data_IF_152210509657
#
_entry.id   IF_152210509657
#
_cell.length_a   1.000
_cell.length_b   1.000
_cell.length_c   1.000
_cell.angle_alpha   90.00
_cell.angle_beta   90.00
_cell.angle_gamma   90.00
#
_symmetry.space_group_name_H-M   'P 1'
#
loop_
_entity.id
_entity.type
_entity.pdbx_description
1 polymer ?
#
# COMPACT_ATOMS: atom_id res chain seq x y z
N UNK A 1 3.43 -16.01 -12.28
CA UNK A 1 4.74 -16.80 -11.67
C UNK A 1 6.04 -17.09 -11.48
N UNK A 2 6.60 -15.83 -12.38
CA UNK A 2 8.00 -15.57 -13.31
C UNK A 2 8.72 -14.38 -12.00
N UNK A 3 7.50 -13.49 -10.99
CA UNK A 3 8.47 -12.55 -10.21
C UNK A 3 8.06 -13.24 -8.76
N UNK A 4 6.70 -13.57 -8.93
CA UNK A 4 6.35 -14.24 -7.24
C UNK A 4 6.27 -15.74 -7.75
N UNK A 5 7.05 -16.33 -7.59
CA UNK A 5 7.25 -17.84 -7.54
C UNK A 5 6.33 -18.71 -6.38
N UNK A 6 5.91 -19.96 -6.73
CA UNK A 6 5.17 -20.29 -5.39
C UNK A 6 5.51 -20.74 -4.24
N UNK A 7 6.82 -20.34 -4.34
CA UNK A 7 8.28 -20.48 -3.09
C UNK A 7 8.14 -19.47 -1.84
N UNK A 8 7.57 -18.16 -2.52
CA UNK A 8 7.68 -16.86 -2.07
C UNK A 8 7.37 -16.81 -0.77
N UNK A 9 6.17 -17.07 -0.21
CA UNK A 9 5.45 -17.36 0.90
C UNK A 9 4.11 -17.97 0.90
N UNK A 10 3.71 -18.36 2.24
CA UNK A 10 2.32 -19.35 2.33
C UNK A 10 1.50 -18.91 1.11
N UNK A 11 1.13 -17.67 1.27
CA UNK A 11 -0.39 -17.14 0.66
C UNK A 11 0.31 -17.07 -0.66
N UNK A 12 1.07 -17.17 -1.19
CA UNK A 12 1.60 -16.98 -2.53
C UNK A 12 1.45 -18.35 -3.41
N UNK A 13 1.80 -19.66 -2.25
CA UNK A 13 1.42 -20.52 -2.65
C UNK A 13 -0.20 -21.37 -2.63
N UNK A 14 -0.84 -20.55 -1.82
CA UNK A 14 -2.09 -21.02 -1.65
C UNK A 14 -2.86 -20.28 -3.12
N UNK A 15 -2.59 -19.31 -3.23
CA UNK A 15 -3.14 -18.42 -4.11
C UNK A 15 -2.83 -18.92 -5.57
N UNK A 16 -1.62 -19.90 -6.02
CA UNK A 16 -0.79 -20.76 -7.13
C UNK A 16 -2.03 -22.18 -7.08
N UNK A 17 -2.20 -22.09 -6.27
CA UNK A 17 -3.07 -23.57 -6.12
C UNK A 17 -4.53 -23.11 -6.22
N UNK A 18 -5.11 -22.32 -5.88
CA UNK A 18 -6.45 -21.88 -6.22
C UNK A 18 -6.81 -20.89 -6.78
N UNK A 19 -6.30 -20.02 -7.58
CA UNK A 19 -6.93 -18.53 -7.98
C UNK A 19 -7.87 -19.23 -9.45
N UNK A 20 -8.65 -18.55 -9.78
CA UNK A 20 -9.41 -18.99 -10.92
C UNK A 20 -10.21 -17.98 -11.34
N UNK A 21 -9.44 -16.68 -11.19
CA UNK A 21 -9.67 -15.20 -11.92
C UNK A 21 -8.21 -14.62 -11.50
N UNK A 22 -8.50 -13.21 -12.17
CA UNK A 22 -7.56 -12.35 -12.44
C UNK A 22 -7.45 -11.10 -13.45
N UNK A 23 -6.66 -10.58 -13.52
CA UNK A 23 -6.34 -9.46 -14.80
C UNK A 23 -5.08 -9.82 -15.74
N UNK A 24 -5.38 -9.35 -16.42
CA UNK A 24 -4.08 -9.57 -17.46
C UNK A 24 -3.94 -8.16 -18.44
N UNK A 25 -2.55 -7.13 -18.44
CA UNK A 25 -2.38 -6.05 -18.98
C UNK A 25 -1.40 -6.16 -19.42
N UNK A 26 -1.22 -5.94 -20.80
CA UNK A 26 -0.01 -6.00 -21.87
C UNK A 26 0.62 -4.59 -22.56
N UNK A 27 1.18 -3.52 -22.22
CA UNK A 27 1.09 -2.53 -23.70
C UNK A 27 2.28 -2.40 -23.81
N UNK A 28 2.11 -2.61 -25.49
CA UNK A 28 2.92 -2.45 -26.42
C UNK A 28 4.11 -1.40 -26.47
N UNK A 29 5.45 -2.43 -26.90
CA UNK A 29 6.36 -1.20 -27.42
C UNK A 29 6.08 0.16 -27.03
N UNK A 30 6.58 1.49 -26.77
CA UNK A 30 6.29 2.39 -26.87
C UNK A 30 5.11 3.33 -27.18
N UNK A 31 3.97 2.05 -26.66
CA UNK A 31 2.66 2.60 -26.34
C UNK A 31 2.62 3.28 -24.95
N UNK A 32 1.82 4.59 -24.80
CA UNK A 32 1.76 5.31 -23.58
C UNK A 32 0.22 5.24 -23.88
N UNK A 33 -0.10 4.66 -22.70
CA UNK A 33 -2.06 3.68 -22.56
C UNK A 33 -1.94 5.66 -22.34
N UNK A 34 -3.20 5.75 -22.91
CA UNK A 34 -3.76 7.60 -22.65
C UNK A 34 -4.11 7.42 -21.61
N UNK A 35 -5.44 6.54 -21.04
CA UNK A 35 -6.26 6.84 -20.07
C UNK A 35 -5.38 5.94 -18.60
N UNK A 36 -6.35 6.17 -17.86
CA UNK A 36 -6.33 4.64 -16.67
C UNK A 36 -7.12 3.73 -16.93
N UNK A 37 -6.42 2.50 -16.79
CA UNK A 37 -7.09 1.30 -16.67
C UNK A 37 -7.16 0.92 -15.69
N UNK A 38 -8.79 0.21 -15.15
CA UNK A 38 -8.59 0.21 -14.20
C UNK A 38 -9.27 -1.69 -13.77
N UNK A 39 -9.42 -1.88 -12.95
CA UNK A 39 -9.93 -3.52 -12.55
C UNK A 39 -10.33 -3.20 -10.92
N UNK A 40 -11.97 -3.56 -10.70
CA UNK A 40 -12.45 -3.97 -9.39
C UNK A 40 -12.68 -5.43 -9.73
N UNK A 41 -12.61 -5.41 -8.02
CA UNK A 41 -12.89 -6.44 -7.39
C UNK A 41 -14.26 -6.81 -6.17
N UNK A 42 -15.04 -7.58 -6.42
CA UNK A 42 -16.03 -7.84 -5.44
C UNK A 42 -16.51 -9.36 -5.27
N UNK A 43 -16.06 -9.49 -3.39
CA UNK A 43 -16.36 -10.39 -2.81
C UNK A 43 -18.02 -10.12 -2.92
N UNK A 44 -18.49 -11.53 -3.33
CA UNK A 44 -20.24 -11.47 -3.63
C UNK A 44 -20.91 -12.58 -2.98
N UNK A 45 -20.11 -13.58 -2.73
CA UNK A 45 -20.31 -15.23 -1.73
C UNK A 45 -20.05 -15.18 -0.24
N UNK A 46 -20.85 -15.52 0.86
CA UNK A 46 -20.93 -15.98 2.20
C UNK A 46 -19.76 -17.57 2.23
N UNK A 47 -19.00 -17.32 2.92
CA UNK A 47 -18.46 -18.17 3.16
C UNK A 47 -17.23 -18.61 2.18
N UNK A 48 -16.81 -18.08 1.08
CA UNK A 48 -15.78 -18.18 -0.13
C UNK A 48 -14.74 -16.99 0.16
N UNK A 49 -13.61 -17.78 -0.48
CA UNK A 49 -12.56 -16.91 0.01
C UNK A 49 -12.42 -16.18 -1.85
N UNK A 50 -11.20 -15.33 -1.74
CA UNK A 50 -10.82 -14.72 -2.93
C UNK A 50 -9.31 -14.78 -3.46
N UNK A 51 -9.14 -15.26 -4.26
CA UNK A 51 -7.96 -15.55 -5.05
C UNK A 51 -7.61 -15.29 -6.40
N UNK A 52 -7.24 -14.00 -6.55
CA UNK A 52 -6.70 -13.36 -7.94
C UNK A 52 -5.30 -13.20 -8.05
N UNK A 53 -5.28 -13.41 -9.41
CA UNK A 53 -3.44 -13.62 -10.27
C UNK A 53 -3.84 -11.67 -10.96
N UNK A 54 -3.09 -11.07 -11.08
CA UNK A 54 -2.87 -9.95 -11.82
C UNK A 54 -1.12 -9.72 -12.12
N UNK A 55 -1.61 -9.81 -13.75
CA UNK A 55 -0.30 -9.49 -14.61
C UNK A 55 -0.10 -8.29 -15.28
N UNK A 56 0.77 -7.14 -15.05
CA UNK A 56 0.72 -6.35 -15.52
C UNK A 56 2.20 -6.12 -16.60
N UNK A 57 2.29 -6.29 -17.55
CA UNK A 57 3.53 -6.06 -18.72
C UNK A 57 3.63 -4.74 -19.72
N UNK A 58 4.87 -3.72 -19.04
CA UNK A 58 4.94 -2.62 -19.86
C UNK A 58 6.67 -2.94 -20.53
N UNK A 59 6.09 -2.70 -21.84
CA UNK A 59 6.93 -3.33 -22.97
C UNK A 59 7.84 -1.96 -23.21
N UNK A 60 8.79 -2.22 -23.89
CA UNK A 60 9.64 -1.26 -24.23
C UNK A 60 9.17 0.17 -24.37
N UNK A 61 9.74 1.14 -23.34
CA UNK A 61 9.64 2.57 -23.77
C UNK A 61 7.59 2.94 -23.52
N UNK A 62 7.20 1.95 -22.71
CA UNK A 62 5.94 1.83 -22.79
C UNK A 62 5.03 2.65 -21.47
N UNK A 63 3.81 2.92 -21.51
CA UNK A 63 3.88 3.51 -19.72
C UNK A 63 2.08 3.52 -19.09
N UNK A 64 1.98 2.87 -18.77
CA UNK A 64 0.14 2.81 -17.86
C UNK A 64 0.46 3.26 -16.60
N UNK A 65 -1.03 3.63 -16.36
CA UNK A 65 -1.80 4.08 -15.23
C UNK A 65 -2.59 3.04 -14.71
N UNK A 66 -2.36 1.75 -13.86
CA UNK A 66 -3.37 0.84 -13.49
C UNK A 66 -3.93 1.27 -11.82
N UNK A 67 -5.17 1.14 -12.04
CA UNK A 67 -6.06 0.64 -11.03
C UNK A 67 -6.60 0.01 -10.47
N UNK A 68 -6.57 -0.60 -9.60
CA UNK A 68 -7.28 -1.74 -8.41
C UNK A 68 -7.89 -1.36 -7.54
N UNK A 69 -9.14 -1.70 -7.39
CA UNK A 69 -10.43 -1.02 -6.88
C UNK A 69 -10.78 -2.66 -5.80
N UNK A 70 -10.76 -2.80 -4.57
CA UNK A 70 -11.05 -3.89 -4.09
C UNK A 70 -12.25 -3.71 -2.95
N UNK A 71 -13.48 -4.57 -2.67
CA UNK A 71 -14.51 -4.36 -1.50
C UNK A 71 -15.10 -5.37 -1.69
N UNK A 72 -15.81 -5.61 0.01
CA UNK A 72 -16.12 -7.07 0.28
C UNK A 72 -17.72 -6.40 1.28
N UNK A 73 -19.09 -6.70 0.69
CA UNK A 73 -19.98 -6.58 1.77
C UNK A 73 -19.83 -7.09 3.54
N UNK A 74 -20.39 -5.72 4.12
CA UNK A 74 -20.27 -6.51 6.06
C UNK A 74 -21.28 -8.09 6.04
N UNK A 75 -20.56 -8.97 6.49
CA UNK A 75 -21.20 -10.42 6.71
C UNK A 75 -20.31 -10.29 8.47
N UNK A 76 -21.27 -11.35 9.43
CA UNK A 76 -21.03 -12.02 10.33
C UNK A 76 -19.74 -13.22 10.70
N UNK A 77 -18.91 -13.36 9.13
CA UNK A 77 -18.32 -14.26 9.26
C UNK A 77 -17.27 -13.41 8.87
N UNK A 78 -15.68 -14.43 9.18
CA UNK A 78 -14.30 -13.93 8.54
C UNK A 78 -14.68 -14.23 6.90
N UNK A 79 -13.62 -13.59 6.16
CA UNK A 79 -13.46 -13.99 4.67
C UNK A 79 -12.41 -13.49 4.39
N UNK A 80 -11.17 -14.39 3.55
CA UNK A 80 -10.40 -14.73 3.24
C UNK A 80 -10.05 -14.39 2.17
N UNK A 81 -9.30 -12.49 1.55
CA UNK A 81 -8.47 -12.24 0.14
C UNK A 81 -6.97 -12.55 0.31
N UNK A 82 -6.67 -13.57 -0.56
CA UNK A 82 -5.35 -13.17 -0.70
C UNK A 82 -4.74 -13.36 -2.03
N UNK A 83 -4.54 -12.19 -2.70
CA UNK A 83 -4.36 -11.83 -4.14
C UNK A 83 -2.40 -12.06 -4.11
N UNK A 84 -1.85 -11.96 -5.64
CA UNK A 84 -0.84 -12.02 -6.34
C UNK A 84 -0.86 -10.62 -7.62
N UNK A 85 -0.07 -9.97 -7.31
CA UNK A 85 -0.07 -9.15 -8.20
C UNK A 85 1.83 -9.04 -8.44
N UNK A 86 2.02 -9.07 -10.28
CA UNK A 86 3.36 -9.04 -10.89
C UNK A 86 3.00 -8.12 -11.55
N UNK A 87 4.38 -7.16 -11.64
CA UNK A 87 4.46 -6.03 -12.74
C UNK A 87 5.56 -6.35 -13.00
N UNK A 88 5.63 -6.12 -14.45
CA UNK A 88 7.32 -6.19 -14.87
C UNK A 88 7.54 -5.12 -16.09
N UNK A 89 8.19 -4.01 -15.78
CA UNK A 89 8.88 -3.13 -16.31
C UNK A 89 9.91 -3.60 -16.85
N UNK A 90 10.03 -3.14 -18.92
CA UNK A 90 11.30 -3.95 -19.40
C UNK A 90 11.62 -2.49 -19.68
N UNK A 91 12.96 -2.15 -20.39
CA UNK A 91 13.82 -0.87 -20.38
C UNK A 91 12.72 0.17 -20.86
N UNK A 92 13.09 1.42 -20.32
CA UNK A 92 12.58 2.54 -19.87
C UNK A 92 10.86 2.63 -19.96
N UNK A 93 10.28 1.68 -19.74
CA UNK A 93 9.09 1.70 -19.54
C UNK A 93 8.58 2.25 -17.82
N UNK A 94 7.44 2.70 -17.71
CA UNK A 94 6.56 3.06 -16.38
C UNK A 94 5.57 2.45 -16.40
N UNK A 95 5.36 1.96 -15.11
CA UNK A 95 3.94 1.72 -14.50
C UNK A 95 3.55 2.56 -13.22
N UNK A 96 3.12 2.73 -13.08
CA UNK A 96 2.31 3.49 -11.62
C UNK A 96 0.80 2.66 -11.32
N UNK A 97 0.56 2.01 -9.99
CA UNK A 97 0.19 0.70 -9.90
C UNK A 97 -0.85 1.17 -8.98
N UNK A 98 -2.26 1.63 -8.67
CA UNK A 98 -2.66 2.29 -7.41
C UNK A 98 -3.71 1.26 -6.97
N UNK A 99 -4.01 0.92 -5.96
CA UNK A 99 -4.61 0.09 -5.27
C UNK A 99 -5.80 1.35 -4.31
N UNK A 100 -7.32 0.82 -4.55
CA UNK A 100 -8.16 2.07 -3.41
C UNK A 100 -8.71 0.81 -2.56
N UNK A 101 -8.74 0.21 -1.33
CA UNK A 101 -9.14 -0.82 -0.85
C UNK A 101 -9.83 -0.27 0.34
N UNK A 102 -11.28 -0.83 0.26
CA UNK A 102 -13.09 -0.66 1.05
C UNK A 102 -13.05 -2.31 1.50
N UNK A 103 -12.39 -2.55 2.73
CA UNK A 103 -12.85 -4.20 2.90
C UNK A 103 -13.56 -3.91 4.53
N UNK A 104 -14.71 -5.31 4.73
CA UNK A 104 -15.49 -4.52 5.98
C UNK A 104 -14.51 -5.42 7.24
N UNK A 105 -14.51 -4.67 8.22
CA UNK A 105 -13.26 -4.79 9.22
C UNK A 105 -14.17 -5.64 10.31
N UNK A 106 -15.10 -6.04 10.23
CA UNK A 106 -16.20 -6.67 11.48
C UNK A 106 -16.84 -6.17 12.30
N UNK A 107 -17.32 -6.57 13.36
CA UNK A 107 -18.58 -5.77 14.00
C UNK A 107 -17.92 -4.73 15.20
N UNK A 108 -18.89 -3.93 15.64
CA UNK A 108 -18.22 -3.55 17.09
C UNK A 108 -17.28 -4.02 17.60
N UNK A 109 -17.46 -5.81 17.77
CA UNK A 109 -16.61 -6.64 19.21
C UNK A 109 -15.87 -7.13 18.61
N UNK A 110 -14.78 -6.86 17.43
CA UNK A 110 -14.23 -7.19 16.61
C UNK A 110 -14.60 -8.89 16.07
N UNK A 111 -15.55 -9.38 15.69
CA UNK A 111 -15.73 -10.67 14.85
C UNK A 111 -16.22 -10.33 13.73
N UNK A 112 -15.53 -11.44 12.95
CA UNK A 112 -15.91 -11.23 11.34
C UNK A 112 -14.91 -10.60 10.86
N UNK A 113 -15.02 -10.04 9.05
CA UNK A 113 -14.24 -9.06 8.64
C UNK A 113 -13.57 -10.16 7.85
N UNK A 114 -12.53 -8.99 6.81
CA UNK A 114 -11.74 -9.56 5.56
C UNK A 114 -10.25 -9.47 6.51
N UNK A 115 -9.86 -10.66 6.09
CA UNK A 115 -8.48 -11.45 6.21
C UNK A 115 -7.63 -10.60 4.57
N UNK A 116 -7.14 -9.73 4.70
CA UNK A 116 -6.85 -9.49 3.67
C UNK A 116 -5.21 -9.75 3.22
N UNK A 117 -4.86 -10.88 2.80
CA UNK A 117 -2.81 -11.25 2.20
C UNK A 117 -2.62 -10.87 0.82
N UNK A 118 -1.63 -10.13 1.01
CA UNK A 118 -1.26 -9.76 -0.38
C UNK A 118 0.06 -9.26 -0.63
N UNK A 119 0.21 -10.27 -2.30
CA UNK A 119 1.58 -10.41 -2.15
C UNK A 119 1.62 -9.77 -3.54
N UNK A 120 2.96 -8.66 -3.69
CA UNK A 120 2.37 -7.55 -4.83
C UNK A 120 4.34 -7.58 -5.12
N UNK A 121 4.73 -7.55 -5.84
CA UNK A 121 6.17 -7.58 -6.85
C UNK A 121 6.28 -7.17 -8.21
N UNK A 122 6.74 -6.34 -8.20
CA UNK A 122 7.73 -5.04 -9.35
C UNK A 122 8.84 -5.68 -9.63
N UNK A 123 9.60 -6.09 -11.13
CA UNK A 123 10.24 -6.26 -11.56
C UNK A 123 10.42 -4.97 -12.81
N UNK A 124 11.82 -4.11 -12.64
CA UNK A 124 12.35 -3.04 -13.37
C UNK A 124 13.67 -3.28 -14.07
N UNK A 125 13.33 -3.13 -15.44
CA UNK A 125 14.94 -3.32 -16.27
C UNK A 125 15.75 -2.44 -16.23
N UNK A 126 16.13 -1.81 -17.22
CA UNK A 126 16.85 -0.51 -17.43
C UNK A 126 16.33 0.91 -17.64
N UNK A 127 16.65 1.60 -16.62
CA UNK A 127 15.71 3.45 -16.59
C UNK A 127 14.33 2.86 -16.54
N UNK A 128 13.56 1.89 -16.31
CA UNK A 128 12.19 1.47 -16.22
C UNK A 128 11.94 2.24 -14.22
N UNK A 129 10.31 1.88 -14.23
CA UNK A 129 10.22 2.99 -13.19
C UNK A 129 8.68 1.60 -13.08
N UNK A 130 9.04 1.97 -11.46
CA UNK A 130 7.16 1.07 -10.94
C UNK A 130 7.05 2.23 -9.80
N UNK A 131 5.91 2.35 -9.63
CA UNK A 131 5.34 3.34 -8.80
C UNK A 131 4.20 2.72 -8.09
N UNK A 132 3.86 2.46 -7.06
CA UNK A 132 2.87 1.58 -6.11
C UNK A 132 2.15 3.00 -5.13
N UNK A 133 1.11 2.89 -5.52
CA UNK A 133 0.06 4.08 -4.43
C UNK A 133 -0.91 3.18 -3.70
N UNK A 134 -1.13 2.72 -2.68
CA UNK A 134 -1.81 2.66 -2.20
C UNK A 134 -3.01 2.88 -0.60
N UNK A 135 -3.90 2.62 -1.08
CA UNK A 135 -4.82 3.28 0.41
C UNK A 135 -5.77 2.22 0.68
N UNK A 136 -5.30 1.67 2.24
CA UNK A 136 -6.02 0.38 3.03
C UNK A 136 -6.77 0.59 3.68
N UNK A 137 -8.20 0.52 3.59
CA UNK A 137 -9.17 0.95 4.76
C UNK A 137 -9.94 -0.43 4.75
N UNK A 138 -10.46 -0.57 5.87
CA UNK A 138 -11.59 -1.72 6.54
C UNK A 138 -10.16 -3.12 6.70
N UNK A 139 -10.70 -4.21 6.51
CA UNK A 139 -10.00 -5.56 6.87
C UNK A 139 -10.13 -5.17 8.52
N UNK A 140 -10.32 -6.64 8.52
CA UNK A 140 -9.92 -7.11 10.15
C UNK A 140 -8.38 -7.28 10.43
N UNK A 141 -7.47 -7.43 9.70
CA UNK A 141 -6.31 -8.08 9.51
C UNK A 141 -6.10 -7.60 7.80
N UNK A 142 -4.40 -7.01 8.18
CA UNK A 142 -4.27 -6.70 6.62
C UNK A 142 -2.85 -7.62 6.75
N UNK A 143 -2.30 -8.01 5.63
CA UNK A 143 -1.16 -8.33 5.73
C UNK A 143 -0.73 -7.84 4.08
N UNK A 144 0.46 -6.97 4.29
CA UNK A 144 0.83 -6.43 2.49
C UNK A 144 2.12 -5.95 2.48
N UNK A 145 2.29 -6.36 1.50
CA UNK A 145 3.93 -6.10 1.34
C UNK A 145 4.56 -5.74 -0.37
N UNK A 146 3.98 -4.74 -1.31
CA UNK A 146 4.01 -4.53 -2.46
C UNK A 146 6.16 -4.41 -2.10
N UNK A 147 6.72 -4.51 -3.22
CA UNK A 147 7.79 -4.66 -3.33
C UNK A 147 8.52 -4.07 -4.94
N UNK A 148 9.41 -3.83 -5.33
CA UNK A 148 10.33 -3.61 -6.34
C UNK A 148 11.75 -4.35 -6.30
N UNK A 149 12.05 -4.53 -7.28
CA UNK A 149 13.05 -5.22 -7.74
C UNK A 149 14.12 -4.54 -8.78
N UNK A 150 14.99 -3.95 -8.46
CA UNK A 150 15.53 -2.84 -9.29
C UNK A 150 17.06 -3.63 -9.88
N UNK A 151 16.44 -4.37 -11.03
CA UNK A 151 17.20 -5.11 -11.40
C UNK A 151 18.03 -4.46 -12.46
N UNK A 152 17.52 -3.96 -13.53
CA UNK A 152 18.78 -3.13 -14.32
C UNK A 152 19.22 -1.59 -14.20
N UNK A 153 19.96 -0.82 -14.85
CA UNK A 153 21.04 -0.13 -14.37
C UNK A 153 19.28 1.70 -14.46
N UNK A 154 20.22 2.05 -13.71
CA UNK A 154 18.77 3.53 -13.16
C UNK A 154 17.27 3.39 -13.17
N UNK A 155 16.93 2.33 -12.87
CA UNK A 155 15.64 1.73 -12.46
C UNK A 155 15.49 2.57 -10.85
N UNK A 156 13.82 2.46 -10.68
CA UNK A 156 13.33 3.58 -9.93
C UNK A 156 12.19 2.96 -9.28
N UNK A 157 12.14 2.73 -8.18
CA UNK A 157 11.20 1.93 -7.38
C UNK A 157 10.25 3.02 -6.69
N UNK A 158 9.15 3.25 -6.57
CA UNK A 158 8.33 4.01 -5.51
C UNK A 158 7.08 3.48 -4.83
N UNK A 159 6.90 3.89 -3.48
CA UNK A 159 6.07 3.31 -2.69
C UNK A 159 5.51 4.40 -2.02
N UNK A 160 3.80 4.67 -1.96
CA UNK A 160 3.12 5.98 -0.92
C UNK A 160 2.15 4.63 -0.93
N UNK A 161 1.75 4.98 1.01
CA UNK A 161 0.96 3.77 1.16
C UNK A 161 0.24 4.79 2.50
N UNK A 162 -1.05 4.78 2.70
CA UNK A 162 -1.93 5.44 3.81
C UNK A 162 -2.29 3.77 4.08
N UNK A 163 -2.55 3.42 5.81
CA UNK A 163 -3.09 2.47 6.61
C UNK A 163 -3.60 2.89 7.21
N UNK A 164 -5.56 2.71 7.19
CA UNK A 164 -5.79 3.28 8.31
C UNK A 164 -6.64 2.40 9.02
N UNK A 165 -6.40 2.45 10.71
CA UNK A 165 -7.25 0.80 11.42
C UNK A 165 -8.01 1.90 12.34
N UNK A 166 -8.96 1.17 12.78
CA UNK A 166 -10.01 1.74 13.40
C UNK A 166 -10.35 0.05 14.72
N UNK A 167 -10.93 0.53 15.84
CA UNK A 167 -11.59 -0.48 16.75
C UNK A 167 -10.43 -1.66 16.97
N UNK A 168 -10.85 -2.59 16.62
CA UNK A 168 -10.10 -4.10 16.89
C UNK A 168 -9.27 -4.68 15.52
N UNK A 169 -8.79 -3.60 14.19
CA UNK A 169 -8.21 -3.94 13.46
C UNK A 169 -6.45 -4.16 13.56
N UNK A 170 -6.27 -4.83 12.60
CA UNK A 170 -4.47 -5.21 12.52
C UNK A 170 -3.91 -4.89 11.34
N UNK A 171 -3.09 -4.19 10.85
CA UNK A 171 -2.52 -4.15 9.67
C UNK A 171 -0.93 -4.30 9.99
N UNK A 172 -0.34 -5.26 9.18
CA UNK A 172 0.80 -4.95 9.14
C UNK A 172 1.29 -4.95 7.66
N UNK A 173 1.79 -3.54 7.09
CA UNK A 173 2.03 -3.18 6.11
C UNK A 173 3.42 -2.43 5.78
N UNK A 174 3.59 -2.71 4.48
CA UNK A 174 5.29 -2.33 4.13
C UNK A 174 5.59 -2.64 3.03
N UNK A 175 7.14 -2.23 2.61
CA UNK A 175 7.55 -2.55 1.38
C UNK A 175 8.65 -3.16 1.46
N UNK A 176 9.49 -3.83 0.53
CA UNK A 176 10.36 -4.29 -0.36
C UNK A 176 11.31 -3.76 -1.38
N UNK A 177 12.26 -2.55 -0.63
CA UNK A 177 13.28 -2.07 -2.58
C UNK A 177 14.52 -2.77 -2.33
N UNK A 178 14.19 -3.77 -3.46
CA UNK A 178 15.80 -4.52 -3.75
C UNK A 178 16.28 -3.83 -4.65
N UNK A 179 17.71 -2.96 -4.06
CA UNK A 179 18.92 -2.51 -5.45
C UNK A 179 19.68 -3.81 -5.79
N UNK A 180 19.80 -4.18 -7.14
CA UNK A 180 20.37 -4.96 -7.86
C UNK A 180 21.47 -4.03 -9.26
N UNK A 181 20.66 -3.30 -9.64
CA UNK A 181 21.27 -2.61 -10.57
C UNK A 181 21.80 -1.28 -10.33
N UNK A 182 23.12 -0.43 -10.95
CA UNK A 182 23.87 0.59 -10.85
C UNK A 182 22.83 1.59 -10.79
N UNK A 183 23.15 2.86 -10.68
CA UNK A 183 22.42 4.00 -9.96
C UNK A 183 20.96 3.92 -10.24
N UNK A 184 20.52 3.06 -9.05
CA UNK A 184 19.22 2.86 -9.14
C UNK A 184 18.44 3.39 -7.72
N UNK A 185 17.09 3.67 -7.76
CA UNK A 185 16.65 4.66 -6.94
C UNK A 185 15.69 4.05 -6.14
N UNK A 186 15.41 4.81 -4.90
CA UNK A 186 13.95 4.19 -4.10
C UNK A 186 13.65 5.42 -3.25
N UNK A 187 12.43 5.48 -3.60
CA UNK A 187 11.37 6.55 -2.50
C UNK A 187 9.98 5.58 -2.12
N UNK A 188 10.36 5.35 -0.91
CA UNK A 188 9.09 4.82 0.23
C UNK A 188 8.46 6.27 1.39
N UNK A 189 7.20 6.19 1.37
CA UNK A 189 6.49 7.25 1.65
C UNK A 189 5.38 6.42 2.34
N UNK A 190 5.44 6.33 3.70
CA UNK A 190 4.41 5.46 4.53
C UNK A 190 3.13 6.45 5.63
N UNK A 191 2.00 6.45 5.38
CA UNK A 191 1.50 6.95 6.28
C UNK A 191 0.74 5.99 7.24
N UNK A 192 0.78 5.60 8.33
CA UNK A 192 -0.03 4.90 9.32
C UNK A 192 -0.97 5.79 10.32
N UNK A 193 -2.00 5.48 10.44
CA UNK A 193 -3.42 6.00 11.24
C UNK A 193 -3.77 5.17 11.90
N UNK A 194 -3.80 5.30 13.27
CA UNK A 194 -4.33 4.14 14.05
C UNK A 194 -5.55 4.88 15.57
N UNK A 195 -6.62 4.31 15.20
CA UNK A 195 -7.30 4.50 16.29
C UNK A 195 -8.35 3.48 17.21
N UNK A 196 -8.81 4.12 18.06
CA UNK A 196 -9.32 2.84 18.89
C UNK A 196 -8.77 1.87 19.99
N UNK A 197 -8.48 0.64 19.35
CA UNK A 197 -8.33 -0.27 20.17
C UNK A 197 -6.76 -1.03 19.21
N UNK A 198 -6.72 -0.47 17.50
CA UNK A 198 -6.17 -1.02 16.49
C UNK A 198 -4.85 -1.20 16.78
N UNK A 199 -4.33 -1.87 15.66
CA UNK A 199 -2.63 -1.86 15.94
C UNK A 199 -2.02 -1.71 14.27
N UNK A 200 -1.42 -0.53 13.84
CA UNK A 200 -0.66 -0.58 12.91
C UNK A 200 1.06 -0.76 13.09
N UNK A 201 1.27 -1.62 12.02
CA UNK A 201 2.53 -2.21 12.26
C UNK A 201 3.39 -1.60 10.40
N UNK A 202 4.07 -1.06 10.41
CA UNK A 202 4.83 -0.84 9.04
C UNK A 202 5.93 -1.61 9.23
N UNK A 203 6.45 -2.58 8.34
CA UNK A 203 7.88 -3.02 7.96
C UNK A 203 8.43 -2.88 6.37
N UNK A 204 9.38 -2.63 6.33
CA UNK A 204 10.41 -1.52 5.27
C UNK A 204 11.67 -2.58 5.12
N UNK A 205 11.95 -2.81 3.79
CA UNK A 205 13.23 -3.89 3.71
C UNK A 205 13.84 -2.89 2.47
N UNK A 206 15.10 -2.49 2.55
CA UNK A 206 16.13 -1.58 1.82
C UNK A 206 17.12 -2.61 1.85
N UNK A 207 17.15 -3.36 0.86
CA UNK A 207 18.47 -4.15 0.43
C UNK A 207 19.04 -3.47 -1.18
N UNK A 208 20.72 -2.76 -0.77
CA UNK A 208 21.09 -2.60 -1.61
C UNK A 208 22.59 -4.16 -2.12
N UNK A 209 22.76 -4.77 -3.19
CA UNK A 209 23.58 -5.10 -3.53
C UNK A 209 25.02 -4.88 -3.54
N UNK A 210 26.24 -5.37 -3.51
CA UNK A 210 27.58 -4.81 -3.81
C UNK A 210 27.60 -4.89 -5.24
N UNK A 211 26.94 -4.89 -6.24
CA UNK A 211 27.04 -4.61 -7.30
C UNK A 211 26.04 -3.39 -7.93
N UNK A 212 25.26 -2.89 -6.96
CA UNK A 212 24.40 -1.92 -7.28
C UNK A 212 24.95 -0.30 -6.36
N UNK A 213 26.14 0.18 -7.63
CA UNK A 213 26.82 1.32 -6.98
C UNK A 213 26.01 2.28 -7.45
N UNK A 214 26.04 3.04 -6.71
CA UNK A 214 25.38 5.01 -6.65
C UNK A 214 23.97 4.78 -6.16
N UNK A 215 23.51 3.73 -5.54
CA UNK A 215 22.21 3.70 -5.37
C UNK A 215 21.35 4.26 -3.91
N UNK A 216 20.45 4.96 -4.71
CA UNK A 216 19.81 5.90 -3.47
C UNK A 216 18.79 5.36 -3.02
N UNK A 217 18.40 5.17 -1.83
CA UNK A 217 16.97 5.07 -1.14
C UNK A 217 17.04 6.64 0.25
N UNK A 218 15.84 6.94 0.02
CA UNK A 218 14.94 7.86 1.05
C UNK A 218 13.33 6.97 1.54
N UNK A 219 13.25 7.24 2.87
CA UNK A 219 12.27 6.63 3.23
C UNK A 219 11.79 7.44 4.29
N UNK A 220 10.52 7.43 4.54
CA UNK A 220 9.65 8.21 5.71
C UNK A 220 8.57 7.21 6.36
N UNK A 221 8.23 7.09 7.37
CA UNK A 221 7.15 6.11 7.93
C UNK A 221 6.87 6.94 9.14
N UNK A 222 5.81 7.91 8.95
CA UNK A 222 5.07 8.66 9.91
C UNK A 222 3.37 7.70 10.11
N UNK A 223 3.38 8.04 11.23
CA UNK A 223 2.49 7.45 12.36
C UNK A 223 1.28 8.45 13.00
N UNK A 224 -0.05 8.18 13.09
CA UNK A 224 -0.59 9.47 13.52
C UNK A 224 -1.85 8.28 14.31
N UNK A 225 -1.79 8.34 15.98
CA UNK A 225 -2.73 8.14 16.54
C UNK A 225 -3.75 8.52 17.08
N UNK A 226 -4.54 8.74 17.09
CA UNK A 226 -6.06 8.57 17.83
C UNK A 226 -6.62 7.69 18.83
N UNK A 227 -6.88 8.69 20.05
CA UNK A 227 -7.54 8.06 21.45
C UNK A 227 -5.70 7.19 21.87
N UNK A 228 -5.86 6.99 23.12
CA UNK A 228 -5.22 6.06 24.22
C UNK A 228 -4.83 4.36 23.92
N UNK A 229 -5.35 4.02 22.92
CA UNK A 229 -5.29 2.54 23.60
C UNK A 229 -5.24 1.91 22.04
N UNK A 230 -5.07 2.40 20.56
CA UNK A 230 -4.23 2.41 19.47
C UNK A 230 -2.92 1.80 20.15
N UNK A 231 -1.89 1.70 18.85
CA UNK A 231 -0.45 1.28 18.54
C UNK A 231 -0.04 1.68 17.08
N UNK A 232 1.28 2.48 17.08
CA UNK A 232 1.96 2.05 16.43
C UNK A 232 3.51 1.58 16.42
N UNK A 233 3.44 1.06 15.03
CA UNK A 233 4.79 -0.10 15.48
C UNK A 233 5.89 -0.54 13.84
N UNK A 234 7.08 0.50 13.88
CA UNK A 234 7.92 0.47 13.08
C UNK A 234 9.00 -0.13 13.15
N UNK A 235 8.85 -1.03 12.10
CA UNK A 235 10.38 -2.18 11.59
C UNK A 235 11.23 -1.98 10.86
N UNK A 236 11.84 -0.81 10.56
CA UNK A 236 13.04 -0.79 9.40
C UNK A 236 14.14 -2.06 9.18
N UNK A 237 14.19 -2.06 8.26
CA UNK A 237 15.17 -3.42 8.17
C UNK A 237 15.85 -3.27 6.88
N UNK A 238 17.51 -2.40 6.76
CA UNK A 238 18.50 -1.78 5.97
C UNK A 238 19.46 -2.61 5.65
N UNK A 239 19.82 -3.26 4.67
CA UNK A 239 21.08 -4.03 4.40
C UNK A 239 21.50 -3.55 3.31
N UNK A 240 23.08 -2.78 3.63
CA UNK A 240 23.97 -1.99 2.34
C UNK A 240 25.05 -2.97 2.33
N UNK A 241 25.34 -3.35 0.85
CA UNK A 241 26.69 -4.24 0.79
C UNK A 241 28.01 -3.60 -0.40
N UNK A 242 26.98 -2.16 -0.30
CA UNK A 242 27.98 -1.00 -1.06
C UNK A 242 28.16 0.30 -0.56
N UNK A 243 29.98 0.46 -0.63
CA UNK A 243 30.24 2.14 0.17
C UNK A 243 29.36 2.88 -0.69
N UNK A 244 29.10 2.69 -2.17
CA UNK A 244 28.49 3.92 -2.34
C UNK A 244 27.27 4.09 -2.47
N UNK A 245 26.33 3.87 -1.61
CA UNK A 245 24.71 3.55 -1.44
C UNK A 245 25.02 4.97 -0.49
N UNK A 246 23.70 5.51 -0.82
CA UNK A 246 23.24 6.89 0.13
C UNK A 246 21.71 5.97 0.45
N UNK A 247 21.19 6.28 1.44
CA UNK A 247 20.66 5.51 2.70
C UNK A 247 20.01 6.70 3.63
N UNK A 248 18.42 7.24 3.44
CA UNK A 248 18.24 8.44 4.30
C UNK A 248 16.87 7.99 4.77
N UNK A 249 16.41 7.51 6.13
CA UNK A 249 15.42 7.15 7.34
C UNK A 249 14.94 7.87 8.07
N UNK A 250 13.56 8.46 7.85
CA UNK A 250 12.92 9.03 8.72
C UNK A 250 11.62 8.14 9.54
N UNK A 251 11.28 8.08 10.61
CA UNK A 251 10.45 7.83 11.28
C UNK A 251 9.67 8.87 11.74
N UNK A 252 8.81 9.20 12.38
CA UNK A 252 7.53 9.27 13.48
C UNK A 252 6.54 8.89 13.85
N UNK A 253 6.48 9.66 14.83
CA UNK A 253 4.86 8.67 15.66
C UNK A 253 4.54 10.51 16.35
N UNK A 254 3.60 10.85 15.95
CA UNK A 254 2.12 11.65 16.96
C UNK A 254 0.82 11.16 17.17
N UNK A 255 0.79 12.19 17.98
CA UNK A 255 -0.74 11.95 18.57
C UNK A 255 -1.62 12.94 18.38
N UNK A 256 -3.24 13.08 17.78
CA UNK A 256 -3.60 13.86 17.83
C UNK A 256 -4.10 14.91 19.24
N UNK A 257 -3.08 16.14 19.75
CA UNK A 257 -3.47 16.24 20.88
C UNK A 257 -5.22 17.09 21.44
N UNK A 258 -5.06 17.13 22.80
CA UNK A 258 -6.37 17.74 22.91
C UNK A 258 -6.40 19.58 22.61
N UNK A 259 -5.18 19.85 22.54
CA UNK A 259 -4.59 21.12 22.74
C UNK A 259 -5.32 21.70 20.71
N UNK A 260 -4.81 20.92 20.23
CA UNK A 260 -5.33 21.19 18.92
C UNK A 260 -6.88 20.99 18.46
N UNK A 261 -7.49 20.19 18.72
CA UNK A 261 -8.90 20.06 18.75
C UNK A 261 -9.62 20.99 19.59
N UNK A 262 -9.02 21.53 20.65
CA UNK A 262 -9.79 22.78 21.21
C UNK A 262 -9.43 24.05 20.61
N UNK A 263 -8.44 24.19 19.58
CA UNK A 263 -8.09 24.96 18.48
C UNK A 263 -9.09 25.20 17.69
N UNK A 264 -9.62 23.65 17.51
CA UNK A 264 -10.37 23.76 16.15
C UNK A 264 -11.90 24.63 16.66
N UNK A 265 -12.32 23.75 18.26
CA UNK A 265 -13.46 23.60 18.36
C UNK A 265 -13.80 25.56 18.96
N UNK A 266 -12.78 26.09 19.33
CA UNK A 266 -12.98 27.17 19.57
C UNK A 266 -13.34 28.09 18.47
N UNK A 267 -12.66 27.60 17.05
CA UNK A 267 -13.48 28.45 15.79
C UNK A 267 -14.75 27.59 15.11
N UNK A 268 -15.45 26.40 15.68
CA UNK A 268 -16.77 26.13 15.76
C UNK A 268 -17.11 25.13 15.19
N UNK A 269 -15.43 24.39 14.68
CA UNK A 269 -15.42 23.09 13.85
C UNK A 269 -15.30 21.94 15.16
N UNK A 270 -16.42 21.35 15.09
CA UNK A 270 -16.79 19.91 15.97
C UNK A 270 -15.67 19.17 15.73
N UNK A 271 -15.49 18.50 16.80
CA UNK A 271 -14.03 17.61 16.96
C UNK A 271 -14.09 16.53 15.85
N UNK A 272 -14.94 15.93 15.43
CA UNK A 272 -15.23 14.54 14.04
C UNK A 272 -14.51 15.65 12.92
N UNK A 273 -15.18 16.73 12.43
CA UNK A 273 -14.34 17.35 11.52
C UNK A 273 -13.11 18.01 11.64
N UNK A 274 -12.71 18.68 12.92
CA UNK A 274 -11.18 18.51 13.17
C UNK A 274 -10.30 17.37 13.04
N UNK A 275 -10.91 16.22 13.73
CA UNK A 275 -9.65 14.89 13.16
C UNK A 275 -9.54 14.46 11.60
N UNK A 276 -11.00 15.08 11.01
CA UNK A 276 -10.93 14.56 9.73
C UNK A 276 -10.25 15.89 8.75
N UNK A 277 -9.81 17.34 9.04
CA UNK A 277 -8.85 18.04 8.56
C UNK A 277 -7.55 17.68 9.27
N UNK A 278 -7.49 17.00 10.73
CA UNK A 278 -6.30 16.71 10.12
C UNK A 278 -5.33 15.59 10.02
N UNK A 279 -6.09 14.44 9.87
CA UNK A 279 -5.88 13.23 8.80
C UNK A 279 -6.11 13.58 7.50
N UNK A 280 -7.04 14.17 6.77
CA UNK A 280 -6.38 14.37 5.32
C UNK A 280 -5.38 15.34 5.26
N UNK A 281 -4.76 16.55 6.30
CA UNK A 281 -3.65 16.99 6.08
C UNK A 281 -2.52 16.15 5.94
N UNK A 282 -2.60 15.05 6.80
CA UNK A 282 -1.51 14.55 7.49
C UNK A 282 -1.14 13.30 6.04
N UNK A 283 -2.74 12.83 5.48
CA UNK A 283 -2.96 12.11 3.98
C UNK A 283 -2.15 12.61 2.69
N UNK A 284 -2.33 14.05 2.55
CA UNK A 284 -1.89 14.60 1.39
C UNK A 284 -1.31 14.36 0.34
N UNK A 285 0.04 13.90 0.99
CA UNK A 285 1.43 13.71 0.40
C UNK A 285 0.87 12.46 -0.39
N UNK A 286 0.42 11.51 -0.12
CA UNK A 286 -0.03 9.99 -0.38
C UNK A 286 -1.19 10.31 -1.73
N UNK A 287 -2.43 11.00 -1.47
CA UNK A 287 -3.10 11.41 -1.92
C UNK A 287 -3.50 12.00 -3.06
N UNK A 288 -2.34 12.53 -3.47
CA UNK A 288 -1.91 13.65 -4.45
C UNK A 288 -1.48 12.69 -5.69
N UNK A 289 -1.05 11.63 -5.05
CA UNK A 289 -0.41 10.67 -6.12
C UNK A 289 -1.36 9.79 -7.27
N UNK A 290 -2.38 9.95 -6.12
CA UNK A 290 -4.04 8.97 -7.15
C UNK A 290 -4.31 9.69 -7.73
N UNK A 291 -5.51 9.75 -9.11
CA UNK A 291 -5.93 10.28 -9.51
C UNK A 291 -7.05 11.42 -9.41
N UNK A 292 -7.46 12.16 -9.44
CA UNK A 292 -8.04 12.98 -8.83
C UNK A 292 -9.25 12.29 -8.33
N UNK A 293 -10.06 11.53 -9.34
CA UNK A 293 -11.26 10.87 -8.41
C UNK A 293 -10.96 9.85 -7.68
N UNK A 294 -9.52 9.32 -7.87
CA UNK A 294 -9.64 8.00 -6.88
C UNK A 294 -9.30 8.65 -5.43
N UNK A 295 -8.17 9.50 -5.34
CA UNK A 295 -7.84 10.80 -4.47
C UNK A 295 -9.08 10.78 -3.73
N UNK A 296 -10.21 11.62 -4.10
CA UNK A 296 -11.70 11.99 -3.56
C UNK A 296 -12.26 10.99 -2.86
N UNK A 297 -12.17 9.79 -3.39
CA UNK A 297 -12.87 8.37 -2.67
C UNK A 297 -12.03 8.19 -2.14
N UNK A 298 -10.72 8.16 -2.01
CA UNK A 298 -9.85 7.63 -0.83
C UNK A 298 -9.96 8.35 0.54
N UNK A 299 -10.33 9.97 0.18
CA UNK A 299 -10.24 10.67 1.11
C UNK A 299 -11.57 10.71 1.99
N UNK A 300 -12.82 10.42 1.37
CA UNK A 300 -14.00 9.84 1.61
C UNK A 300 -14.10 8.84 2.80
N UNK A 301 -13.12 7.28 2.18
CA UNK A 301 -13.23 6.35 2.89
C UNK A 301 -12.12 6.61 4.40
N UNK A 302 -11.25 7.38 4.13
CA UNK A 302 -10.54 7.80 5.26
C UNK A 302 -11.41 8.50 6.45
N UNK A 303 -12.51 9.24 5.88
CA UNK A 303 -13.18 9.98 6.98
C UNK A 303 -14.11 8.64 7.36
N UNK A 304 -15.25 7.92 6.50
CA UNK A 304 -15.70 6.68 6.94
C UNK A 304 -15.08 5.85 7.84
N UNK A 305 -13.91 5.33 7.89
CA UNK A 305 -13.08 4.76 8.60
C UNK A 305 -12.81 5.24 9.64
N UNK A 306 -13.16 6.47 10.23
CA UNK A 306 -12.62 6.97 11.56
C UNK A 306 -13.65 7.82 12.10
N UNK A 307 -15.46 7.20 11.47
CA UNK A 307 -16.24 7.87 12.45
C UNK A 307 -16.36 6.91 13.39
N UNK A 308 -16.89 7.56 14.29
CA UNK A 308 -16.98 6.86 16.11
C UNK A 308 -15.33 6.94 16.60
N UNK A 309 -14.29 7.17 16.15
CA UNK A 309 -13.19 6.71 17.05
C UNK A 309 -12.53 7.89 17.92
N UNK A 310 -14.01 8.84 18.33
CA UNK A 310 -13.86 9.66 19.38
C UNK A 310 -14.78 9.68 20.52
N UNK A 311 -15.05 8.81 21.49
CA UNK A 311 -15.70 8.38 22.26
C UNK A 311 -15.53 9.01 23.18
#
# INVERSE_FOLDING_TARGET
GTVIPKTDNYYAALNSAVFSDGSFCYIPKGVKCPMELSTYFRINEAGTGQFERTLVVADKGSYVSYLEGCSAPSRNENQLHAAVVELIALDDAEIKYSTVQNWFPGDSDGNGGVFNFVTKRGLCENNAKISWTQVETGSAVTWKYPSCVLKGKNSVGEFYSIAVTNNFQQADTGTKMIHLGENTKSTIISKGISAGKSQNSYRGLVQISPRAKNSRNFSQCDSLLIGNECGAHTFPYIETKNKSAQIEHEATTSKIGEDQIFYCNQRGIDTEKAIALIVNGFSKEVLNKLPMEFAVEAQKLLEISLEGSVG
#
